data_IF_305459609936
#
_entry.id   IF_305459609936
#
_cell.length_a   1.000
_cell.length_b   1.000
_cell.length_c   1.000
_cell.angle_alpha   90.00
_cell.angle_beta   90.00
_cell.angle_gamma   90.00
#
_symmetry.space_group_name_H-M   'P 1'
#
loop_
_entity.id
_entity.type
_entity.pdbx_description
1 polymer ?
#
# COMPACT_ATOMS: atom_id res chain seq x y z
N UNK A 1 9.49 20.06 9.63
CA UNK A 1 8.39 19.64 8.80
C UNK A 1 9.61 19.02 7.21
N UNK A 2 10.43 20.20 6.72
CA UNK A 2 10.91 19.58 5.39
C UNK A 2 11.99 18.23 5.74
N UNK A 3 12.82 17.91 6.47
CA UNK A 3 13.20 17.16 6.77
C UNK A 3 13.01 15.53 6.89
N UNK A 4 11.12 15.92 7.09
CA UNK A 4 10.58 14.84 7.33
C UNK A 4 10.24 14.67 5.63
N UNK A 5 9.33 15.75 5.17
CA UNK A 5 9.10 15.26 3.71
C UNK A 5 10.38 14.55 2.71
N UNK A 6 11.72 15.30 2.69
CA UNK A 6 12.76 15.06 1.92
C UNK A 6 12.75 13.61 2.85
N UNK A 7 12.84 12.61 3.76
CA UNK A 7 13.15 11.59 4.34
C UNK A 7 11.91 10.13 3.96
N UNK A 8 10.45 10.65 3.81
CA UNK A 8 9.56 10.04 3.00
C UNK A 8 9.42 10.30 1.88
N UNK A 9 9.80 11.24 1.18
CA UNK A 9 10.13 10.78 -0.48
C UNK A 9 11.16 10.36 -1.02
N UNK A 10 12.58 10.18 -0.32
CA UNK A 10 13.55 9.78 -0.31
C UNK A 10 13.47 7.88 -0.15
N UNK A 11 12.94 7.85 0.99
CA UNK A 11 12.31 5.89 1.18
C UNK A 11 11.00 5.43 0.54
N UNK A 12 10.31 6.49 -0.30
CA UNK A 12 9.26 6.13 -0.58
C UNK A 12 9.97 5.59 -2.27
N UNK A 13 10.76 6.26 -2.72
CA UNK A 13 11.67 6.30 -4.16
C UNK A 13 12.78 5.56 -4.06
N UNK A 14 13.62 4.84 -2.98
CA UNK A 14 14.11 3.82 -2.77
C UNK A 14 13.25 2.94 -3.17
N UNK A 15 12.34 2.52 -2.16
CA UNK A 15 11.46 0.92 -2.25
C UNK A 15 10.81 1.16 -3.34
N UNK A 16 10.28 2.40 -3.76
CA UNK A 16 9.85 1.97 -5.00
C UNK A 16 10.33 1.04 -6.36
N UNK A 17 11.65 2.05 -5.70
CA UNK A 17 12.72 1.55 -7.03
C UNK A 17 12.93 -0.05 -6.94
N UNK A 18 13.51 -0.36 -5.71
CA UNK A 18 13.57 -1.50 -5.20
C UNK A 18 12.43 -2.79 -5.60
N UNK A 19 10.76 -2.06 -5.47
CA UNK A 19 10.21 -3.21 -5.38
C UNK A 19 9.75 -2.98 -7.56
N UNK A 20 10.74 -2.45 -7.98
CA UNK A 20 10.02 -2.81 -10.07
C UNK A 20 10.44 -3.68 -10.19
N UNK A 21 9.64 -4.11 -11.41
CA UNK A 21 10.37 -5.28 -12.78
C UNK A 21 11.70 -5.31 -12.99
N UNK A 22 11.97 -3.80 -13.19
CA UNK A 22 13.35 -3.78 -13.88
C UNK A 22 14.41 -3.75 -13.10
N UNK A 23 14.46 -3.48 -11.61
CA UNK A 23 15.72 -3.93 -10.95
C UNK A 23 15.87 -5.46 -10.55
N UNK A 24 14.67 -5.80 -10.26
CA UNK A 24 14.37 -7.32 -10.12
C UNK A 24 14.83 -7.85 -11.39
N UNK A 25 14.61 -7.32 -12.77
CA UNK A 25 15.41 -8.01 -13.80
C UNK A 25 16.79 -8.34 -13.56
N UNK A 26 17.14 -7.34 -13.69
CA UNK A 26 18.87 -6.80 -13.51
C UNK A 26 19.38 -7.64 -12.56
N UNK A 27 18.43 -7.68 -11.35
CA UNK A 27 19.29 -8.09 -9.71
C UNK A 27 19.06 -10.25 -10.04
N UNK A 28 18.05 -10.28 -11.06
CA UNK A 28 17.96 -12.02 -11.37
C UNK A 28 18.95 -12.52 -12.32
N UNK A 29 19.03 -11.25 -13.22
CA UNK A 29 20.32 -11.55 -14.42
C UNK A 29 21.98 -11.49 -13.90
N UNK A 30 22.15 -10.77 -12.40
CA UNK A 30 23.19 -10.96 -12.20
C UNK A 30 23.76 -11.76 -11.02
N UNK A 31 22.86 -12.37 -10.24
CA UNK A 31 22.70 -12.79 -9.17
C UNK A 31 21.98 -14.47 -9.52
N UNK A 32 21.48 -14.57 -10.61
CA UNK A 32 20.69 -15.66 -10.35
C UNK A 32 19.49 -15.91 -9.92
N UNK A 33 18.57 -16.66 -10.02
CA UNK A 33 17.29 -17.59 -9.36
C UNK A 33 17.27 -17.96 -8.27
N UNK A 34 18.61 -17.97 -7.41
CA UNK A 34 18.86 -18.46 -5.86
C UNK A 34 17.43 -17.44 -5.09
N UNK A 35 18.49 -16.43 -5.59
CA UNK A 35 18.60 -14.88 -4.65
C UNK A 35 17.06 -14.64 -5.04
N UNK A 36 16.17 -14.91 -5.95
CA UNK A 36 14.75 -14.42 -5.65
C UNK A 36 13.70 -15.10 -5.31
N UNK A 37 14.27 -15.95 -4.95
CA UNK A 37 12.85 -16.94 -3.41
C UNK A 37 13.74 -16.22 -2.28
N UNK A 38 14.44 -15.97 -1.81
CA UNK A 38 14.85 -14.61 -0.55
C UNK A 38 14.25 -13.45 -0.82
N UNK A 39 14.40 -13.25 -2.17
CA UNK A 39 14.27 -11.70 -2.34
C UNK A 39 12.91 -10.90 -1.50
N UNK A 40 12.23 -11.59 -1.71
CA UNK A 40 10.93 -10.83 -1.15
C UNK A 40 11.17 -10.71 0.73
N UNK A 41 10.99 -11.48 1.18
CA UNK A 41 11.59 -11.64 2.57
C UNK A 41 12.96 -10.23 3.08
N UNK A 42 13.85 -10.41 1.82
CA UNK A 42 14.83 -9.63 2.40
C UNK A 42 14.51 -7.86 2.17
N UNK A 43 13.92 -7.80 1.22
CA UNK A 43 13.44 -6.34 0.66
C UNK A 43 11.90 -6.22 1.55
N UNK A 44 11.15 -7.10 2.06
CA UNK A 44 10.34 -6.62 2.75
C UNK A 44 11.10 -6.30 4.24
N UNK A 45 12.02 -7.23 5.29
CA UNK A 45 12.85 -6.57 5.92
C UNK A 45 13.98 -5.45 5.86
N UNK A 46 14.25 -5.57 4.51
CA UNK A 46 15.19 -3.70 4.69
C UNK A 46 13.99 -2.56 4.76
N UNK A 47 12.31 -2.81 3.78
CA UNK A 47 11.72 -1.98 4.04
C UNK A 47 11.50 -1.54 5.59
N UNK A 48 11.40 -2.60 6.39
CA UNK A 48 11.04 -2.36 8.04
C UNK A 48 11.61 -1.45 8.34
N UNK A 49 13.34 -1.79 8.24
CA UNK A 49 14.38 -1.87 8.71
C UNK A 49 14.69 -0.12 8.25
N UNK A 50 14.78 -0.09 7.25
CA UNK A 50 14.97 1.42 6.46
C UNK A 50 14.36 2.42 6.96
N UNK A 51 12.46 2.30 7.16
CA UNK A 51 11.51 3.29 7.89
C UNK A 51 11.71 3.42 9.13
N UNK A 52 12.31 2.58 9.81
CA UNK A 52 12.51 2.76 11.65
C UNK A 52 13.33 4.56 11.47
N UNK A 53 14.23 5.41 11.16
CA UNK A 53 14.83 6.26 10.56
C UNK A 53 13.34 7.18 10.53
N UNK A 54 12.32 6.94 9.79
CA UNK A 54 11.76 7.96 9.40
C UNK A 54 10.66 8.21 10.97
N UNK A 55 10.04 6.91 11.66
CA UNK A 55 9.33 6.44 12.79
C UNK A 55 10.63 7.62 13.66
N UNK A 56 11.68 7.57 13.89
CA UNK A 56 12.62 8.51 14.92
C UNK A 56 12.34 9.56 14.59
N UNK A 57 12.67 10.19 13.18
CA UNK A 57 12.58 11.30 12.87
C UNK A 57 11.10 11.94 13.05
N UNK A 58 10.13 11.29 13.39
CA UNK A 58 8.92 11.85 13.91
C UNK A 58 8.85 11.85 15.02
N UNK A 59 9.11 11.37 16.27
CA UNK A 59 9.68 11.81 17.65
C UNK A 59 10.42 12.92 18.13
N UNK A 60 11.82 12.63 17.08
CA UNK A 60 12.72 13.78 17.33
C UNK A 60 12.60 15.54 16.97
N UNK A 61 11.62 15.31 15.83
CA UNK A 61 11.66 16.63 15.28
C UNK A 61 10.25 17.75 16.17
N UNK A 62 10.55 18.82 16.02
CA UNK A 62 9.70 20.19 16.84
C UNK A 62 8.16 19.25 16.33
N UNK A 63 7.63 19.27 16.95
CA UNK A 63 5.82 18.96 17.11
C UNK A 63 4.86 19.39 17.39
N UNK A 64 3.81 19.87 17.41
CA UNK A 64 2.79 20.52 18.11
C UNK A 64 1.54 19.84 17.48
N UNK A 65 0.55 20.06 18.51
CA UNK A 65 -0.78 19.54 17.80
C UNK A 65 -1.46 20.43 16.47
N UNK A 66 -2.02 19.91 15.52
CA UNK A 66 -2.23 20.14 14.79
C UNK A 66 -4.03 20.50 14.80
N UNK A 67 -4.50 19.29 15.32
CA UNK A 67 -6.06 19.07 15.36
C UNK A 67 -6.16 18.17 16.65
N UNK A 68 -6.94 18.57 17.59
CA UNK A 68 -7.79 17.13 18.02
C UNK A 68 -9.14 17.66 18.18
N UNK A 69 -10.21 16.25 17.89
CA UNK A 69 -11.64 16.19 17.85
C UNK A 69 -11.88 15.52 19.16
N UNK A 70 -12.67 16.74 19.92
CA UNK A 70 -13.08 16.50 21.24
C UNK A 70 -14.52 15.03 21.26
N UNK A 71 -14.63 14.91 22.55
CA UNK A 71 -15.97 13.96 22.95
C UNK A 71 -17.16 14.58 22.41
N UNK A 72 -17.74 13.52 21.95
CA UNK A 72 -18.10 12.35 21.30
C UNK A 72 -17.69 11.98 20.41
N UNK A 73 -17.52 12.97 19.33
CA UNK A 73 -16.86 12.81 17.95
C UNK A 73 -15.68 11.86 18.11
N UNK A 74 -14.89 11.37 18.74
CA UNK A 74 -13.51 11.56 19.09
C UNK A 74 -13.83 9.52 18.99
N UNK A 75 -15.17 9.43 19.76
CA UNK A 75 -15.81 8.13 19.72
C UNK A 75 -15.96 7.50 18.54
N UNK A 76 -16.49 7.96 17.48
CA UNK A 76 -16.35 7.65 16.52
C UNK A 76 -15.68 7.43 15.31
N UNK A 77 -14.67 8.11 15.20
CA UNK A 77 -13.36 8.38 15.61
C UNK A 77 -12.64 6.69 15.36
N UNK A 78 -12.48 6.40 16.95
CA UNK A 78 -12.08 5.73 17.86
C UNK A 78 -12.97 4.26 17.07
N UNK A 79 -14.08 4.19 16.45
CA UNK A 79 -14.74 3.40 16.15
C UNK A 79 -14.54 2.57 14.76
N UNK A 80 -14.54 3.49 14.08
CA UNK A 80 -13.95 3.37 12.72
C UNK A 80 -12.90 3.19 12.61
N UNK A 81 -12.04 3.37 13.41
CA UNK A 81 -10.60 2.98 13.45
C UNK A 81 -10.08 1.35 13.52
N UNK A 82 -11.04 1.13 14.80
CA UNK A 82 -11.57 -0.16 15.03
C UNK A 82 -12.52 -1.54 13.62
N UNK A 83 -13.28 -0.22 13.20
CA UNK A 83 -13.89 -1.13 11.72
C UNK A 83 -12.84 -1.43 10.57
N UNK A 84 -11.83 -0.38 10.61
CA UNK A 84 -10.69 0.07 9.79
C UNK A 84 -9.62 -1.21 9.97
N UNK A 85 -9.43 -1.57 11.40
CA UNK A 85 -8.95 -2.96 11.44
C UNK A 85 -8.87 -3.95 11.09
N UNK A 86 -10.72 -4.32 11.37
CA UNK A 86 -11.58 -5.80 11.12
C UNK A 86 -11.24 -6.13 9.21
N UNK A 87 -11.56 -5.02 8.92
CA UNK A 87 -11.52 -5.20 7.44
C UNK A 87 -9.88 -5.38 6.96
N UNK A 88 -8.90 -4.91 7.58
CA UNK A 88 -7.76 -4.74 6.91
C UNK A 88 -7.26 -6.53 7.17
N UNK A 89 -7.48 -7.09 7.92
CA UNK A 89 -7.37 -8.35 8.76
C UNK A 89 -8.26 -9.13 7.81
N UNK A 90 -9.56 -8.71 7.13
CA UNK A 90 -9.91 -9.50 6.28
C UNK A 90 -9.46 -9.37 5.18
N UNK A 91 -9.20 -8.58 4.97
CA UNK A 91 -8.53 -8.23 3.50
C UNK A 91 -7.31 -8.88 2.95
N UNK A 92 -6.31 -9.23 4.13
CA UNK A 92 -4.80 -9.71 4.81
C UNK A 92 -5.46 -11.12 4.03
N UNK A 93 -6.34 -11.80 4.87
CA UNK A 93 -6.21 -13.29 4.96
C UNK A 93 -7.05 -13.53 3.27
N UNK A 94 -7.67 -12.61 2.52
CA UNK A 94 -8.20 -12.63 1.66
C UNK A 94 -6.82 -13.03 0.36
N UNK A 95 -5.93 -12.22 0.69
CA UNK A 95 -4.74 -12.04 -0.08
C UNK A 95 -3.38 -13.08 0.08
N UNK A 96 -4.00 -13.97 0.93
CA UNK A 96 -3.01 -14.79 1.46
C UNK A 96 -1.37 -13.96 2.06
N UNK A 97 -1.99 -14.43 3.54
CA UNK A 97 -0.80 -13.53 4.68
C UNK A 97 0.79 -14.12 4.05
N UNK A 98 0.84 -15.35 3.61
CA UNK A 98 2.60 -15.93 3.82
C UNK A 98 2.65 -15.53 2.49
N UNK A 99 1.70 -15.49 1.46
CA UNK A 99 2.36 -15.36 0.03
C UNK A 99 2.49 -13.67 0.52
N UNK A 100 2.11 -12.70 0.81
CA UNK A 100 2.02 -11.87 1.25
C UNK A 100 3.56 -10.80 2.22
N UNK A 101 4.02 -11.68 2.96
CA UNK A 101 4.94 -11.63 3.72
C UNK A 101 6.28 -12.24 3.11
N UNK A 102 6.11 -13.13 1.90
CA UNK A 102 7.02 -13.64 1.18
C UNK A 102 7.57 -15.28 1.53
N UNK A 103 6.76 -15.30 2.85
CA UNK A 103 7.45 -16.58 2.88
C UNK A 103 7.15 -18.38 2.68
N UNK A 104 6.02 -17.76 2.11
CA UNK A 104 5.61 -19.19 0.78
C UNK A 104 6.18 -19.50 -0.50
N UNK A 105 7.24 -18.32 -0.43
CA UNK A 105 7.98 -18.31 -2.04
C UNK A 105 9.55 -19.10 -1.62
N UNK A 106 9.70 -19.06 -0.19
CA UNK A 106 11.16 -19.36 -0.07
C UNK A 106 10.88 -21.40 0.08
N UNK A 107 9.57 -21.74 -0.10
CA UNK A 107 9.24 -23.47 0.51
C UNK A 107 7.99 -23.93 -0.89
N UNK A 108 7.63 -22.78 -1.78
CA UNK A 108 6.63 -23.79 -2.83
C UNK A 108 7.32 -23.14 -4.11
N UNK A 109 7.30 -23.80 -5.19
CA UNK A 109 7.23 -23.01 -6.67
C UNK A 109 5.86 -21.74 -6.81
N UNK A 110 6.76 -21.02 -7.39
CA UNK A 110 5.95 -19.56 -7.83
C UNK A 110 4.81 -20.14 -8.49
N UNK A 111 3.58 -20.32 -7.58
CA UNK A 111 2.05 -20.22 -8.36
C UNK A 111 1.81 -19.04 -9.31
N UNK A 112 1.27 -19.24 -10.63
CA UNK A 112 0.36 -18.69 -11.71
C UNK A 112 -0.53 -17.62 -10.45
N UNK A 113 -0.38 -16.40 -10.55
CA UNK A 113 -0.54 -15.30 -9.80
C UNK A 113 -2.60 -15.69 -9.98
N UNK A 114 -3.14 -15.35 -9.25
CA UNK A 114 -4.86 -15.48 -9.09
C UNK A 114 -5.36 -14.29 -9.28
N UNK A 115 -6.44 -13.69 -10.08
CA UNK A 115 -6.75 -11.97 -9.89
C UNK A 115 -8.19 -12.72 -9.03
N UNK A 116 -7.95 -12.27 -7.34
CA UNK A 116 -9.23 -11.54 -6.70
C UNK A 116 -9.67 -10.74 -6.76
N UNK A 117 -11.20 -11.33 -7.24
CA UNK A 117 -12.03 -9.95 -7.41
C UNK A 117 -13.89 -10.34 -6.43
N UNK A 118 -13.33 -11.25 -5.51
CA UNK A 118 -14.35 -11.63 -4.68
C UNK A 118 -14.57 -11.03 -3.06
N UNK A 119 -15.05 -11.12 -2.23
CA UNK A 119 -15.42 -10.40 -0.92
C UNK A 119 -15.06 -8.81 -0.78
N UNK A 120 -14.25 -8.31 -0.11
CA UNK A 120 -13.88 -7.05 0.00
C UNK A 120 -13.52 -6.43 -1.52
N UNK A 121 -12.89 -7.70 -1.98
CA UNK A 121 -12.14 -6.81 -3.73
C UNK A 121 -13.72 -6.81 -4.97
N UNK A 122 -14.71 -7.22 -3.87
CA UNK A 122 -15.62 -6.97 -5.47
C UNK A 122 -16.43 -4.98 -5.14
N UNK A 123 -15.81 -4.49 -4.39
CA UNK A 123 -16.60 -3.17 -3.47
C UNK A 123 -15.44 -2.06 -3.70
N UNK A 124 -14.32 -2.54 -4.21
CA UNK A 124 -13.09 -1.81 -4.26
C UNK A 124 -11.89 -2.54 -4.69
N UNK A 125 -10.96 -1.99 -5.66
CA UNK A 125 -9.64 -2.98 -5.94
C UNK A 125 -8.66 -3.18 -5.13
N UNK A 126 -8.72 -1.97 -4.33
CA UNK A 126 -7.49 -1.86 -3.15
C UNK A 126 -8.01 -1.75 -2.16
N UNK A 127 -8.94 -2.87 -1.52
CA UNK A 127 -9.18 -2.35 -0.13
C UNK A 127 -8.17 -2.24 0.70
N UNK A 128 -6.76 -2.70 0.97
CA UNK A 128 -6.10 -2.71 2.02
C UNK A 128 -5.75 -1.01 1.47
N UNK A 129 -5.40 -0.96 1.04
CA UNK A 129 -5.51 0.60 0.58
C UNK A 129 -6.34 1.41 1.21
N UNK A 130 -7.44 1.58 0.92
CA UNK A 130 -8.74 2.09 1.63
C UNK A 130 -8.47 2.41 3.36
N UNK A 131 -8.79 0.84 3.57
CA UNK A 131 -8.99 0.86 5.12
C UNK A 131 -7.44 0.97 5.74
N UNK A 132 -6.45 0.99 5.20
CA UNK A 132 -5.37 1.49 5.95
C UNK A 132 -5.31 3.28 6.18
N UNK A 133 -5.98 4.26 4.76
CA UNK A 133 -5.92 5.24 4.72
C UNK A 133 -7.05 5.78 5.57
N UNK A 134 -8.25 5.22 5.47
CA UNK A 134 -9.20 5.18 7.04
C UNK A 134 -8.66 5.37 8.30
N UNK A 135 -7.88 4.15 8.69
CA UNK A 135 -7.29 3.81 10.34
C UNK A 135 -6.25 5.30 9.98
N UNK A 136 -5.95 5.73 9.25
CA UNK A 136 -5.12 6.59 9.36
C UNK A 136 -5.18 7.89 9.90
N UNK A 137 -6.53 8.39 8.88
CA UNK A 137 -7.23 9.15 8.67
C UNK A 137 -8.09 9.46 10.06
N UNK A 138 -9.08 8.57 10.71
CA UNK A 138 -9.64 8.77 11.96
C UNK A 138 -8.86 8.97 13.06
N UNK A 139 -7.72 9.17 13.04
CA UNK A 139 -6.93 9.76 14.04
C UNK A 139 -7.08 11.06 14.85
N UNK A 140 -8.22 11.23 16.19
CA UNK A 140 -8.62 11.89 16.76
C UNK A 140 -7.76 13.29 17.10
N UNK A 141 -6.43 12.94 17.23
CA UNK A 141 -5.30 13.48 17.43
C UNK A 141 -4.41 13.54 16.43
N UNK A 142 -4.03 14.66 15.85
CA UNK A 142 -3.14 14.63 14.98
C UNK A 142 -2.22 16.03 14.97
N UNK A 143 -0.65 15.90 15.14
CA UNK A 143 0.54 16.65 15.24
C UNK A 143 0.88 16.88 14.17
N UNK A 144 1.34 18.39 13.50
CA UNK A 144 2.08 18.50 12.56
C UNK A 144 3.15 17.75 11.56
N UNK A 145 3.71 16.97 12.75
CA UNK A 145 4.52 15.77 12.09
C UNK A 145 3.76 14.14 11.83
N UNK A 146 2.78 14.44 12.15
CA UNK A 146 1.96 13.16 11.84
C UNK A 146 1.48 13.32 10.50
N UNK A 147 0.63 14.52 10.61
CA UNK A 147 -0.46 15.16 9.36
C UNK A 147 0.38 15.32 7.91
N UNK A 148 1.81 15.51 8.15
CA UNK A 148 2.90 15.30 6.99
C UNK A 148 3.02 14.17 6.87
N UNK A 149 3.30 13.36 7.81
CA UNK A 149 3.20 11.69 7.15
C UNK A 149 2.14 11.31 6.89
N UNK A 150 1.33 11.39 6.75
CA UNK A 150 -0.22 10.72 6.87
C UNK A 150 -0.57 11.48 5.09
N UNK A 151 0.12 12.66 4.73
CA UNK A 151 -0.21 13.05 3.20
C UNK A 151 0.91 13.20 2.95
N UNK A 152 2.22 12.58 3.32
CA UNK A 152 2.83 11.50 2.29
C UNK A 152 2.56 10.30 2.01
N UNK A 153 2.34 9.41 2.97
CA UNK A 153 1.85 8.09 2.84
C UNK A 153 0.81 8.34 1.86
N UNK A 154 -0.12 8.89 1.96
CA UNK A 154 -1.61 9.26 1.00
C UNK A 154 -1.27 9.34 -0.42
N UNK A 155 -0.57 10.02 -0.67
CA UNK A 155 0.75 10.28 -2.08
C UNK A 155 1.04 9.22 -2.43
N UNK A 156 2.14 8.48 -1.55
CA UNK A 156 2.87 7.18 -1.59
C UNK A 156 1.87 5.80 -2.20
N UNK A 157 0.43 5.82 -1.13
CA UNK A 157 -0.72 4.64 -2.07
C UNK A 157 -1.00 5.08 -2.95
N UNK A 158 -1.22 6.64 -3.19
CA UNK A 158 -2.09 6.54 -4.56
C UNK A 158 -0.81 6.17 -5.74
N UNK A 159 0.19 6.99 -5.51
CA UNK A 159 1.27 6.86 -6.85
C UNK A 159 1.18 4.99 -7.12
N UNK A 160 1.32 4.00 -5.65
CA UNK A 160 1.33 2.27 -5.87
C UNK A 160 0.74 2.27 -6.37
N UNK A 161 -1.28 2.50 -5.56
CA UNK A 161 -2.44 1.63 -6.56
C UNK A 161 -2.03 1.99 -7.85
N UNK A 162 -1.79 2.91 -8.53
CA UNK A 162 -1.63 3.82 -10.24
C UNK A 162 -0.42 2.67 -10.30
N UNK A 163 0.54 2.55 -9.99
CA UNK A 163 1.61 1.52 -10.89
C UNK A 163 1.03 -0.39 -10.68
N UNK A 164 0.72 -0.36 -9.65
CA UNK A 164 -0.30 -2.04 -9.63
C UNK A 164 -1.08 -1.73 -10.34
N UNK A 165 -2.21 -1.23 -10.56
CA UNK A 165 -2.96 -1.37 -12.01
C UNK A 165 -2.68 -1.28 -13.14
N UNK A 166 -1.54 -0.96 -13.46
CA UNK A 166 -0.67 -0.69 -14.37
C UNK A 166 0.20 -2.17 -14.97
N UNK A 167 0.61 -2.89 -13.47
CA UNK A 167 1.21 -4.21 -13.29
C UNK A 167 -0.26 -5.59 -13.77
N UNK A 168 -0.95 -5.24 -12.97
CA UNK A 168 -2.53 -5.94 -12.64
C UNK A 168 -2.79 -6.38 -14.42
N UNK A 169 -3.28 -4.90 -15.00
CA UNK A 169 -3.68 -4.85 -16.23
C UNK A 169 -2.64 -5.95 -16.96
N UNK A 170 -1.43 -5.82 -17.21
CA UNK A 170 -0.30 -6.49 -17.62
C UNK A 170 -0.07 -8.13 -17.73
N UNK A 171 -0.71 -8.49 -16.31
CA UNK A 171 -0.75 -9.89 -15.92
C UNK A 171 -1.87 -10.37 -16.25
N UNK A 172 -2.80 -9.82 -16.04
CA UNK A 172 -4.08 -10.25 -16.38
C UNK A 172 -4.93 -10.08 -17.53
N UNK A 173 -4.69 -9.10 -18.49
CA UNK A 173 -5.28 -8.25 -19.43
C UNK A 173 -6.31 -7.96 -19.67
N UNK A 174 -7.54 -8.66 -20.16
CA UNK A 174 -9.02 -8.30 -20.55
C UNK A 174 -9.90 -8.89 -18.92
N UNK A 175 -9.07 -9.70 -18.24
CA UNK A 175 -10.17 -10.02 -17.56
C UNK A 175 -9.82 -8.92 -16.28
N UNK A 176 -8.73 -8.10 -16.29
CA UNK A 176 -8.87 -7.12 -15.15
C UNK A 176 -9.44 -6.13 -15.51
N UNK A 177 -9.09 -5.70 -17.19
CA UNK A 177 -10.06 -4.43 -17.53
C UNK A 177 -11.42 -4.56 -17.16
N UNK A 178 -11.80 -5.92 -17.45
CA UNK A 178 -13.51 -6.28 -17.13
C UNK A 178 -13.65 -5.71 -15.93
N UNK A 179 -12.86 -6.64 -15.14
CA UNK A 179 -13.47 -5.86 -13.27
C UNK A 179 -13.04 -4.31 -12.86
N UNK A 180 -11.76 -3.88 -13.86
CA UNK A 180 -11.82 -2.18 -13.54
C UNK A 180 -12.82 -1.39 -13.87
N UNK A 181 -13.59 -2.19 -15.02
CA UNK A 181 -14.99 -1.34 -15.56
C UNK A 181 -15.90 -0.97 -14.72
N UNK A 182 -15.92 -2.25 -13.72
CA UNK A 182 -17.04 -2.38 -12.57
C UNK A 182 -16.96 -2.33 -10.97
N UNK A 183 -15.67 -2.31 -10.82
CA UNK A 183 -14.93 -2.21 -9.56
C UNK A 183 -14.31 -0.78 -9.06
N UNK A 184 -14.70 0.29 -8.83
CA UNK A 184 -13.82 1.62 -8.28
C UNK A 184 -12.54 1.35 -7.30
N UNK A 185 -11.87 1.85 -7.83
CA UNK A 185 -10.23 1.90 -7.21
C UNK A 185 -10.13 1.45 -5.92
N UNK A 186 -10.25 2.86 -5.09
CA UNK A 186 -10.28 3.20 -3.49
C UNK A 186 -11.53 3.18 -2.96
N UNK A 187 -12.35 3.95 -3.35
CA UNK A 187 -13.82 4.40 -2.58
C UNK A 187 -14.95 3.75 -3.40
N UNK A 188 -15.93 2.84 -2.69
CA UNK A 188 -16.92 2.78 -3.61
C UNK A 188 -17.97 3.23 -3.77
N UNK A 189 -18.51 3.48 -4.74
CA UNK A 189 -19.44 4.09 -5.67
C UNK A 189 -18.66 5.23 -6.46
N UNK A 190 -17.45 5.54 -6.38
CA UNK A 190 -16.43 6.52 -7.21
C UNK A 190 -15.82 5.70 -8.42
N UNK A 191 -16.62 5.13 -9.28
CA UNK A 191 -16.22 4.50 -10.51
C UNK A 191 -15.45 5.91 -11.53
N UNK A 192 -14.00 5.87 -11.14
CA UNK A 192 -13.32 6.93 -12.19
C UNK A 192 -13.39 6.04 -13.63
N UNK A 193 -14.19 6.32 -14.74
CA UNK A 193 -13.96 5.84 -15.91
C UNK A 193 -12.49 5.86 -16.34
N UNK A 194 -12.00 5.08 -16.94
CA UNK A 194 -10.50 5.52 -16.95
C UNK A 194 -10.63 5.61 -18.28
N UNK A 195 -9.90 6.64 -19.11
CA UNK A 195 -10.00 7.00 -20.22
C UNK A 195 -8.95 6.24 -20.92
N UNK A 196 -8.37 5.31 -20.54
CA UNK A 196 -6.92 4.14 -20.81
C UNK A 196 -7.62 3.27 -22.27
N UNK A 197 -8.20 3.72 -23.03
CA UNK A 197 -8.69 3.25 -24.51
C UNK A 197 -9.20 4.28 -25.20
N UNK A 198 -8.05 4.85 -25.78
CA UNK A 198 -8.12 5.91 -26.82
C UNK A 198 -6.83 6.05 -27.53
N UNK A 199 -6.48 5.28 -27.96
CA UNK A 199 -5.47 5.04 -29.49
C UNK A 199 -5.09 3.54 -29.24
N UNK A 200 -5.54 2.68 -30.67
CA UNK A 200 -5.42 1.79 -31.19
C UNK A 200 -4.32 2.43 -32.27
#
# INVERSE_FOLDING_TARGET
MLRLILAISFWGFVHSMLASPTLKAVIRRVFGRGLMRIYRLVYNFFAILSFLPILWLMIILPDQPFYTVPSPWSYFMFAGQGLAVIFLIIGVVQTDALSFIGLQQIFEEEKPAQLVTGGLYRFMRHPLYTFGLLFLWLTPRVTVNLFTFYLGLTVYIIVGAYFEERKLLREFGQAYEDYARVTPMLIPGLTFKNKFNAKA
#
